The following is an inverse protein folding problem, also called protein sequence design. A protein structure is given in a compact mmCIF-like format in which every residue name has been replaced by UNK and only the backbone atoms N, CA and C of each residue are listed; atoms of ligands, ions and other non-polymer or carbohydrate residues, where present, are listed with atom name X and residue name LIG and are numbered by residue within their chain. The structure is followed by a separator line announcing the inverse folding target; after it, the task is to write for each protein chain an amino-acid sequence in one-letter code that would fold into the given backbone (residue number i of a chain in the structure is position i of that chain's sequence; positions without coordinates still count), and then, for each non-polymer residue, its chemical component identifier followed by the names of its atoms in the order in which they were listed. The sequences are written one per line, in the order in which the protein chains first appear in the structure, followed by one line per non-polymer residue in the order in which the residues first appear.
data_IF_536723790009
#
_entry.id   IF_536723790009
#
_cell.length_a   1.000
_cell.length_b   1.000
_cell.length_c   1.000
_cell.angle_alpha   90.00
_cell.angle_beta   90.00
_cell.angle_gamma   90.00
#
_symmetry.space_group_name_H-M   'P 1'
#
loop_
_entity.id
_entity.type
_entity.pdbx_description
1 polymer ?
#
# COMPACT_ATOMS: atom_id res chain seq x y z
N UNK A 1 31.51 -11.13 -18.82
CA UNK A 1 30.55 -11.62 -19.78
C UNK A 1 29.31 -11.34 -19.23
N UNK A 2 28.32 -10.16 -19.63
CA UNK A 2 27.20 -9.70 -19.05
C UNK A 2 25.99 -10.26 -19.40
N UNK A 3 25.47 -11.20 -18.92
CA UNK A 3 24.10 -12.05 -19.44
C UNK A 3 22.97 -11.32 -20.16
N UNK A 4 22.70 -11.31 -21.06
CA UNK A 4 21.55 -10.91 -21.81
C UNK A 4 20.03 -10.64 -21.49
N UNK A 5 19.94 -11.70 -20.63
CA UNK A 5 18.78 -11.28 -19.69
C UNK A 5 18.78 -10.86 -18.56
N UNK A 6 19.28 -10.05 -17.70
CA UNK A 6 19.81 -8.74 -16.94
C UNK A 6 19.48 -7.68 -17.73
N UNK A 7 20.34 -7.54 -18.82
CA UNK A 7 19.53 -6.30 -19.54
C UNK A 7 18.39 -6.19 -20.00
N UNK A 8 17.23 -7.24 -20.08
CA UNK A 8 16.11 -6.98 -20.24
C UNK A 8 15.10 -6.80 -19.72
N UNK A 9 15.57 -7.15 -18.22
CA UNK A 9 14.98 -6.62 -17.01
C UNK A 9 15.62 -5.51 -16.78
N UNK A 10 16.65 -5.06 -16.80
CA UNK A 10 17.22 -3.98 -16.44
C UNK A 10 16.04 -2.53 -17.44
N UNK A 11 16.23 -3.60 -19.16
CA UNK A 11 15.02 -2.31 -20.04
C UNK A 11 13.62 -2.37 -19.31
N UNK A 12 12.65 -3.34 -19.11
CA UNK A 12 11.56 -3.21 -18.31
C UNK A 12 11.18 -2.58 -17.37
N UNK A 13 12.55 -2.26 -16.47
CA UNK A 13 12.40 -1.46 -15.41
C UNK A 13 12.70 -0.14 -15.79
N UNK A 14 13.45 -0.01 -16.92
CA UNK A 14 13.72 1.78 -17.42
C UNK A 14 12.42 1.66 -18.34
N UNK A 15 11.79 1.10 -18.67
CA UNK A 15 10.32 1.04 -19.80
C UNK A 15 9.50 1.49 -18.70
N UNK A 16 9.10 1.47 -17.45
CA UNK A 16 8.43 2.18 -16.22
C UNK A 16 8.43 3.15 -15.53
N UNK A 17 10.09 3.47 -16.05
CA UNK A 17 10.31 4.82 -15.89
C UNK A 17 9.94 6.29 -15.82
N UNK A 18 8.46 6.27 -16.88
CA UNK A 18 7.56 7.14 -17.10
C UNK A 18 6.00 6.64 -17.52
N UNK A 19 5.67 5.70 -16.38
CA UNK A 19 4.17 5.27 -16.44
C UNK A 19 3.63 6.67 -15.07
N UNK A 20 2.83 7.55 -16.37
CA UNK A 20 1.84 8.42 -15.23
C UNK A 20 1.11 7.93 -14.01
N UNK A 21 1.25 8.02 -12.73
CA UNK A 21 0.70 8.02 -11.38
C UNK A 21 -0.14 8.74 -10.83
N UNK A 22 -1.27 8.48 -11.04
CA UNK A 22 -2.24 8.94 -10.34
C UNK A 22 -2.60 8.93 -9.11
N UNK A 23 -2.67 9.68 -7.88
CA UNK A 23 -3.43 9.20 -6.49
C UNK A 23 -4.16 9.87 -6.01
N UNK A 24 -5.23 9.08 -5.65
CA UNK A 24 -7.02 9.50 -5.52
C UNK A 24 -7.10 8.40 -4.22
N UNK A 25 -8.56 9.06 -3.79
CA UNK A 25 -8.94 8.09 -2.62
C UNK A 25 -9.48 6.94 -3.07
N UNK A 26 -8.61 5.75 -1.56
CA UNK A 26 -9.38 4.46 -2.06
C UNK A 26 -10.30 4.38 -1.82
N UNK A 27 -11.00 2.98 -2.76
CA UNK A 27 -12.48 2.08 -2.81
C UNK A 27 -12.11 1.47 -2.34
N UNK A 28 -13.55 0.60 -2.09
CA UNK A 28 -13.78 -0.67 -2.13
C UNK A 28 -13.51 -2.02 -3.20
N UNK A 29 -13.07 -1.22 -4.20
CA UNK A 29 -13.17 -2.27 -5.45
C UNK A 29 -11.43 -2.38 -5.72
N UNK A 30 -10.45 -1.55 -4.97
CA UNK A 30 -8.97 -1.73 -4.81
C UNK A 30 -8.72 -2.63 -3.94
N UNK A 31 -9.71 -3.58 -3.04
CA UNK A 31 -8.51 -4.14 -1.74
C UNK A 31 -8.22 -5.68 -2.54
N UNK A 32 -8.42 -5.84 -3.37
CA UNK A 32 -8.19 -7.63 -4.22
C UNK A 32 -6.55 -7.02 -4.78
N UNK A 33 -6.71 -5.73 -5.15
CA UNK A 33 -5.32 -5.12 -5.56
C UNK A 33 -4.06 -4.70 -4.85
N UNK A 34 -4.98 -4.27 -3.44
CA UNK A 34 -3.75 -3.80 -2.17
C UNK A 34 -3.34 -5.24 -1.70
N UNK A 35 -4.15 -5.73 -1.73
CA UNK A 35 -3.92 -7.34 -1.20
C UNK A 35 -2.59 -8.05 -2.03
N UNK A 36 -2.80 -8.25 -3.03
CA UNK A 36 -1.82 -8.96 -4.50
C UNK A 36 -0.36 -7.88 -4.25
N UNK A 37 -0.59 -6.72 -4.09
CA UNK A 37 0.63 -5.58 -3.68
C UNK A 37 1.11 -5.78 -2.67
N UNK A 38 0.42 -6.36 -1.19
CA UNK A 38 1.10 -6.69 -0.29
C UNK A 38 2.22 -7.62 -0.32
N UNK A 39 1.38 -8.69 -0.55
CA UNK A 39 2.35 -10.20 -0.78
C UNK A 39 3.42 -9.64 -2.01
N UNK A 40 3.39 -8.73 -2.95
CA UNK A 40 4.41 -8.52 -3.91
C UNK A 40 5.54 -7.53 -2.88
N UNK A 41 5.32 -6.72 -2.65
CA UNK A 41 6.11 -5.58 -1.65
C UNK A 41 6.94 -6.27 -0.77
N UNK A 42 6.05 -6.93 0.34
CA UNK A 42 6.32 -7.65 1.13
C UNK A 42 7.41 -9.09 1.55
N UNK A 43 7.66 -9.54 -0.01
CA UNK A 43 8.09 -11.01 -0.11
C UNK A 43 7.06 -11.94 0.53
N UNK A 44 5.72 -11.64 0.53
CA UNK A 44 5.41 -12.64 1.70
C UNK A 44 4.74 -13.86 1.23
N UNK A 45 4.91 -15.06 1.39
CA UNK A 45 4.26 -16.57 1.17
C UNK A 45 3.17 -16.16 0.69
N UNK A 46 2.57 -17.44 -0.10
CA UNK A 46 1.16 -17.18 -0.35
C UNK A 46 -0.27 -17.61 0.82
N UNK A 47 0.61 -18.51 2.04
CA UNK A 47 0.03 -19.18 3.16
C UNK A 47 0.20 -17.84 4.51
N UNK A 48 0.29 -16.97 4.08
CA UNK A 48 0.15 -15.70 5.28
C UNK A 48 -0.55 -15.77 6.35
N UNK A 49 -1.05 -16.41 7.52
CA UNK A 49 -1.86 -16.29 8.75
C UNK A 49 -1.97 -14.94 8.95
N UNK A 50 -1.11 -14.17 9.23
CA UNK A 50 -1.32 -13.15 10.04
C UNK A 50 -1.41 -11.58 8.90
N UNK A 51 -1.55 -12.00 7.65
CA UNK A 51 -1.52 -11.27 6.35
C UNK A 51 -2.98 -10.09 6.20
N UNK A 52 -2.87 -8.88 5.64
CA UNK A 52 -3.95 -8.24 5.66
C UNK A 52 -4.42 -9.13 4.21
N UNK A 53 -6.27 -9.19 4.47
CA UNK A 53 -6.68 -9.67 3.63
C UNK A 53 -7.44 -8.92 2.57
N UNK A 54 -8.10 -8.88 1.13
CA UNK A 54 -8.93 -7.89 0.90
C UNK A 54 -9.53 -7.25 1.74
N UNK A 55 -10.46 -8.15 2.75
CA UNK A 55 -11.51 -7.93 3.04
C UNK A 55 -10.70 -7.03 4.74
N UNK A 56 -10.17 -7.06 5.01
CA UNK A 56 -9.46 -5.70 5.87
C UNK A 56 -9.28 -4.88 5.02
N UNK A 57 -8.85 -4.64 3.94
CA UNK A 57 -8.31 -3.18 3.44
C UNK A 57 -10.01 -2.76 2.85
N UNK A 58 -11.30 -3.76 3.00
CA UNK A 58 -12.10 -3.16 2.03
C UNK A 58 -13.10 -2.29 3.90
N UNK A 59 -12.86 -3.23 4.77
CA UNK A 59 -12.89 -2.38 6.26
C UNK A 59 -12.32 -1.62 6.63
N UNK A 60 -11.06 -0.63 6.41
CA UNK A 60 -10.54 0.26 6.45
C UNK A 60 -10.55 1.07 5.62
N UNK A 61 -10.90 0.76 4.22
CA UNK A 61 -11.69 2.00 3.22
C UNK A 61 -12.72 2.22 3.72
N UNK A 62 -13.93 1.40 4.56
CA UNK A 62 -15.33 1.86 4.69
C UNK A 62 -15.46 2.41 6.06
N UNK A 63 -14.55 2.52 6.92
CA UNK A 63 -14.86 2.94 8.16
C UNK A 63 -13.78 4.30 8.11
N UNK A 64 -12.77 4.79 7.54
CA UNK A 64 -12.13 5.75 7.21
C UNK A 64 -11.75 5.92 5.72
N UNK A 65 -12.58 6.31 5.15
CA UNK A 65 -12.69 6.91 3.48
C UNK A 65 -11.01 8.06 3.17
N UNK A 66 -11.40 8.86 4.24
CA UNK A 66 -10.32 10.21 4.05
C UNK A 66 -9.38 9.99 4.64
N UNK A 67 -8.44 8.57 5.01
CA UNK A 67 -7.45 8.44 4.94
C UNK A 67 -6.56 6.94 4.16
N UNK A 68 -7.56 6.49 3.45
CA UNK A 68 -7.23 5.62 2.49
C UNK A 68 -6.81 5.93 0.97
N UNK A 69 -5.85 6.07 0.52
CA UNK A 69 -5.45 6.19 -0.81
C UNK A 69 -4.59 5.13 -1.45
N UNK A 70 -4.86 5.54 -3.24
CA UNK A 70 -4.03 4.10 -3.92
C UNK A 70 -3.84 5.05 -4.79
N UNK A 71 -2.17 4.84 -5.35
CA UNK A 71 -1.35 5.21 -6.41
C UNK A 71 -1.84 4.42 -7.31
N UNK A 72 -2.45 4.62 -8.85
CA UNK A 72 -2.35 4.20 -9.77
C UNK A 72 -1.98 4.19 -11.20
N UNK A 73 -1.53 3.61 -12.08
CA UNK A 73 -0.99 3.50 -13.44
C UNK A 73 -2.09 4.57 -14.48
N UNK A 74 -1.72 5.60 -15.38
CA UNK A 74 -2.46 5.97 -16.31
C UNK A 74 -3.61 4.94 -16.89
N UNK A 75 -2.31 4.34 -17.65
CA UNK A 75 -2.98 3.57 -18.55
C UNK A 75 -3.97 2.22 -18.43
N UNK A 76 -3.57 1.55 -17.42
CA UNK A 76 -3.98 0.27 -16.49
C UNK A 76 -4.74 0.28 -15.57
N UNK A 77 -4.83 1.74 -14.86
CA UNK A 77 -5.40 1.91 -13.96
C UNK A 77 -5.11 0.33 -12.80
N UNK A 78 -4.04 0.31 -12.69
CA UNK A 78 -3.54 -1.14 -11.84
C UNK A 78 -2.90 0.06 -10.57
N UNK A 79 -3.74 -0.99 -9.13
CA UNK A 79 -2.91 0.02 -7.92
C UNK A 79 -1.78 -0.55 -7.83
N UNK A 80 -0.51 0.29 -7.80
CA UNK A 80 0.96 0.61 -7.86
C UNK A 80 1.23 1.08 -6.47
N UNK A 81 0.43 1.39 -5.40
CA UNK A 81 0.90 2.22 -3.95
C UNK A 81 -0.57 1.86 -3.32
N UNK A 82 -0.20 2.12 -2.52
CA UNK A 82 -1.43 2.17 -0.74
C UNK A 82 -0.84 2.83 0.01
N UNK A 83 -1.97 3.53 0.70
CA UNK A 83 -1.42 4.22 2.10
C UNK A 83 -2.79 4.08 2.81
N UNK A 84 -2.48 3.59 4.15
CA UNK A 84 -3.52 3.80 4.73
C UNK A 84 -2.89 4.74 6.09
N UNK A 85 -3.72 5.53 6.30
CA UNK A 85 -3.59 6.41 7.55
C UNK A 85 -4.93 6.38 9.11
N UNK A 86 -4.24 6.64 9.78
CA UNK A 86 -5.28 6.57 11.14
C UNK A 86 -5.50 7.73 11.54
N UNK A 87 -6.48 7.42 12.37
CA UNK A 87 -6.81 9.15 12.88
C UNK A 87 -7.04 8.85 14.54
N UNK A 88 -6.36 9.30 15.38
CA UNK A 88 -6.09 9.47 16.92
C UNK A 88 -6.80 10.87 17.53
N UNK A 89 -7.50 10.77 18.57
CA UNK A 89 -8.08 11.78 19.11
C UNK A 89 -6.80 12.42 19.83
N UNK A 90 -6.32 13.07 19.44
CA UNK A 90 -5.20 14.05 20.08
C UNK A 90 -5.77 15.23 20.77
N UNK A 91 -5.10 15.05 22.34
CA UNK A 91 -5.75 16.23 23.26
C UNK A 91 -4.24 17.03 23.81
N UNK A 92 -4.58 18.00 23.27
CA UNK A 92 -3.31 19.09 23.42
C UNK A 92 -2.59 19.63 25.31
N UNK A 93 -3.99 19.05 25.63
CA UNK A 93 -3.89 19.40 27.56
C UNK A 93 -2.90 18.19 27.72
N UNK A 94 -3.32 16.81 27.10
CA UNK A 94 -2.76 15.33 27.69
C UNK A 94 -1.40 15.14 26.78
N UNK A 95 -0.23 14.94 27.85
CA UNK A 95 1.23 15.08 26.57
C UNK A 95 0.78 13.56 26.28
N UNK A 96 1.50 13.10 25.22
CA UNK A 96 1.35 12.03 24.59
C UNK A 96 2.98 11.68 25.33
N UNK A 97 3.18 10.88 26.15
CA UNK A 97 4.24 10.01 26.67
C UNK A 97 4.63 8.70 26.41
N UNK A 98 3.67 8.28 25.90
CA UNK A 98 3.63 6.84 25.56
C UNK A 98 4.62 6.51 24.36
N UNK A 99 5.07 5.25 24.21
CA UNK A 99 5.63 5.30 22.81
C UNK A 99 4.59 5.29 21.55
N UNK A 100 5.41 5.48 20.25
CA UNK A 100 4.43 5.30 19.14
C UNK A 100 4.17 3.60 18.72
N UNK A 101 4.76 3.11 19.24
CA UNK A 101 4.71 1.37 19.01
C UNK A 101 3.56 1.27 19.91
N UNK A 102 3.48 1.73 21.10
CA UNK A 102 2.61 1.45 21.84
C UNK A 102 0.93 1.91 21.74
N UNK A 103 1.27 3.40 20.85
CA UNK A 103 0.00 4.17 20.51
C UNK A 103 -0.86 3.34 19.35
N UNK A 104 0.23 3.15 18.70
CA UNK A 104 -0.38 2.71 17.05
C UNK A 104 -0.01 1.02 16.51
N UNK A 105 0.68 0.09 17.67
CA UNK A 105 1.01 -1.15 17.12
C UNK A 105 1.92 -1.55 16.15
N UNK A 106 2.89 -0.58 16.39
CA UNK A 106 3.91 -1.00 15.00
C UNK A 106 3.17 0.10 13.44
N UNK A 107 1.98 0.83 13.92
CA UNK A 107 1.44 1.49 12.09
C UNK A 107 0.28 1.29 11.93
#
# INVERSE_FOLDING_TARGET
MYNKQDTKQLEAVQAADHAHIFVSPALPRHADQIERLQYLVYDLPTDCDDCLTAAHYRAQIERFPAGQFVARTADTHEVVGYTACMRFDFDPSKPLTETWDHTTGFG
#
